data_IF_563752722175
#
_entry.id   IF_563752722175
#
_cell.length_a   1.000
_cell.length_b   1.000
_cell.length_c   1.000
_cell.angle_alpha   90.00
_cell.angle_beta   90.00
_cell.angle_gamma   90.00
#
_symmetry.space_group_name_H-M   'P 1'
#
loop_
_entity.id
_entity.type
_entity.pdbx_description
1 polymer ?
#
# COMPACT_ATOMS: atom_id res chain seq x y z
N UNK A 1 3.56 21.32 1.67
CA UNK A 1 3.94 19.89 2.55
C UNK A 1 3.15 18.72 1.94
N UNK A 2 4.03 17.82 2.35
CA UNK A 2 3.69 16.71 1.51
C UNK A 2 1.94 15.97 2.62
N UNK A 3 1.19 15.58 1.34
CA UNK A 3 -0.07 14.91 2.12
C UNK A 3 -0.85 13.64 1.99
N UNK A 4 0.46 12.86 0.77
CA UNK A 4 0.39 11.75 0.64
C UNK A 4 1.85 10.66 1.22
N UNK A 5 0.73 10.05 1.21
CA UNK A 5 1.99 8.60 2.37
C UNK A 5 2.13 6.87 1.65
N UNK A 6 2.92 6.60 1.28
CA UNK A 6 3.16 5.44 0.56
C UNK A 6 3.60 4.22 1.75
N UNK A 7 2.98 3.54 2.45
CA UNK A 7 3.62 2.69 3.92
C UNK A 7 3.61 1.14 3.29
N UNK A 8 4.77 0.74 3.31
CA UNK A 8 4.88 -0.84 3.56
C UNK A 8 5.53 -1.62 4.17
N UNK A 9 6.01 -3.05 4.35
CA UNK A 9 6.64 -4.04 5.32
C UNK A 9 7.70 -4.36 4.58
N UNK A 10 9.20 -4.38 4.83
CA UNK A 10 9.87 -4.85 4.29
C UNK A 10 10.85 -5.56 5.29
N UNK A 11 10.72 -6.86 5.54
CA UNK A 11 11.90 -8.02 6.76
C UNK A 11 11.10 -7.27 8.06
N UNK A 12 9.86 -7.20 8.23
CA UNK A 12 9.17 -6.81 9.59
C UNK A 12 9.60 -5.03 9.77
N UNK A 13 9.82 -4.45 9.39
CA UNK A 13 10.35 -3.16 9.60
C UNK A 13 9.41 -2.79 8.50
N UNK A 14 8.77 -1.30 9.29
CA UNK A 14 7.70 -0.27 8.12
C UNK A 14 8.41 0.61 7.88
N UNK A 15 8.40 0.87 6.73
CA UNK A 15 9.08 1.58 5.11
C UNK A 15 7.92 2.76 5.38
N UNK A 16 7.98 4.13 4.93
CA UNK A 16 6.68 5.01 4.21
C UNK A 16 7.67 6.22 3.67
N UNK A 17 6.85 6.53 2.82
CA UNK A 17 7.43 7.86 2.15
C UNK A 17 6.33 8.63 1.30
N UNK A 18 6.65 10.11 1.63
CA UNK A 18 5.73 10.83 2.00
C UNK A 18 5.82 11.62 0.47
N UNK A 19 4.69 12.13 -0.63
CA UNK A 19 4.57 12.74 -1.55
C UNK A 19 3.72 13.93 -1.50
N UNK A 20 3.74 15.00 -2.20
CA UNK A 20 3.36 16.26 -2.33
C UNK A 20 1.83 15.89 -3.30
N UNK A 21 2.00 15.26 -4.15
CA UNK A 21 0.81 15.12 -5.21
C UNK A 21 -0.03 13.51 -5.21
N UNK A 22 -0.82 13.20 -5.38
CA UNK A 22 -1.58 11.95 -5.25
C UNK A 22 -1.22 11.13 -6.96
N UNK A 23 -0.60 11.68 -7.58
CA UNK A 23 0.14 10.77 -8.94
C UNK A 23 1.14 10.18 -8.62
N UNK A 24 2.65 11.41 -7.72
CA UNK A 24 3.50 10.79 -7.12
C UNK A 24 3.24 9.78 -6.34
N UNK A 25 2.40 9.72 -5.62
CA UNK A 25 2.02 8.38 -4.12
C UNK A 25 1.61 7.60 -4.78
N UNK A 26 0.69 7.45 -6.08
CA UNK A 26 -0.17 6.52 -7.02
C UNK A 26 1.20 5.24 -7.36
N UNK A 27 1.96 6.34 -8.10
CA UNK A 27 2.60 5.87 -8.76
C UNK A 27 3.91 4.68 -7.86
N UNK A 28 4.31 5.39 -7.00
CA UNK A 28 5.07 4.74 -6.19
C UNK A 28 4.54 3.64 -5.81
N UNK A 29 3.22 3.62 -5.34
CA UNK A 29 2.23 2.82 -4.56
C UNK A 29 2.31 1.28 -5.71
N UNK A 30 1.93 1.70 -6.50
CA UNK A 30 2.25 0.47 -8.04
C UNK A 30 2.86 -0.06 -7.70
N UNK A 31 4.28 0.11 -7.61
CA UNK A 31 5.68 -0.36 -7.77
C UNK A 31 5.97 -1.52 -6.79
N UNK A 32 6.19 -0.53 -5.85
CA UNK A 32 5.82 -1.18 -4.40
C UNK A 32 4.87 -2.18 -3.97
N UNK A 33 3.77 -2.29 -4.00
CA UNK A 33 2.82 -2.92 -3.94
C UNK A 33 2.81 -4.92 -4.51
N UNK A 34 3.79 -4.55 -5.82
CA UNK A 34 3.79 -5.60 -6.54
C UNK A 34 5.15 -6.42 -5.46
N UNK A 35 5.95 -6.05 -4.99
CA UNK A 35 7.30 -6.42 -4.24
C UNK A 35 7.03 -7.18 -3.16
N UNK A 36 6.23 -6.58 -2.36
CA UNK A 36 5.73 -6.24 -0.79
C UNK A 36 4.78 -7.46 -0.34
N UNK A 37 4.22 -7.32 0.92
CA UNK A 37 3.42 -8.33 1.47
C UNK A 37 2.44 -7.29 1.81
N UNK A 38 2.44 -6.33 1.92
CA UNK A 38 1.24 -5.05 2.67
C UNK A 38 2.36 -3.96 1.96
N UNK A 39 1.25 -3.36 1.00
CA UNK A 39 1.39 -1.71 0.82
C UNK A 39 0.27 -1.03 1.56
N UNK A 40 0.25 0.10 1.68
CA UNK A 40 -0.70 1.13 1.62
C UNK A 40 -0.13 2.58 1.21
N UNK A 41 -1.78 2.97 0.51
CA UNK A 41 -1.65 4.51 -0.29
C UNK A 41 -2.47 5.05 1.30
N UNK A 42 -1.63 6.68 1.45
CA UNK A 42 -2.69 7.10 2.27
C UNK A 42 -2.84 8.55 1.75
N UNK A 43 -4.13 9.38 2.30
CA UNK A 43 -3.77 10.37 1.58
C UNK A 43 -4.19 10.78 3.38
N UNK A 44 -3.04 11.81 4.20
CA UNK A 44 -2.87 12.57 5.59
C UNK A 44 -4.31 12.62 6.10
N UNK A 45 -5.52 13.76 5.22
CA UNK A 45 -5.94 14.32 5.69
C UNK A 45 -7.61 13.32 5.90
N UNK A 46 -7.55 12.63 4.78
CA UNK A 46 -8.68 11.43 4.79
C UNK A 46 -8.78 10.23 4.91
N UNK A 47 -6.90 9.88 5.24
CA UNK A 47 -6.89 8.43 5.91
C UNK A 47 -7.16 7.19 4.63
N UNK A 48 -6.69 5.98 4.42
CA UNK A 48 -6.21 5.20 3.63
C UNK A 48 -7.15 5.19 2.31
N UNK A 49 -6.40 5.29 1.43
CA UNK A 49 -7.08 5.58 0.11
C UNK A 49 -7.24 4.45 -0.52
N UNK A 50 -6.21 2.81 -1.00
CA UNK A 50 -5.55 1.97 -1.11
C UNK A 50 -5.14 1.25 -0.23
N UNK A 51 -5.13 -0.20 -0.57
CA UNK A 51 -4.02 -1.09 0.48
C UNK A 51 -4.02 -2.51 -0.47
N UNK A 52 -2.74 -2.83 -0.56
CA UNK A 52 -2.45 -4.51 -0.91
C UNK A 52 -2.17 -5.05 -0.13
N UNK A 53 -2.45 -6.33 -0.12
CA UNK A 53 -1.85 -7.26 0.62
C UNK A 53 -2.35 -8.47 0.21
N UNK A 54 -1.27 -9.77 0.87
CA UNK A 54 -1.10 -11.25 0.84
C UNK A 54 -2.36 -11.77 1.43
N UNK A 55 -3.64 -12.60 0.84
CA UNK A 55 -4.19 -13.26 1.47
C UNK A 55 -4.04 -14.78 1.54
N UNK A 56 -4.26 -15.47 2.67
CA UNK A 56 -4.05 -16.58 2.33
C UNK A 56 -5.31 -17.88 1.53
N UNK A 57 -4.62 -18.18 0.99
CA UNK A 57 -6.38 -19.41 0.12
C UNK A 57 -6.97 -20.18 1.39
N UNK A 58 -7.81 -20.78 0.25
CA UNK A 58 -8.22 -22.23 1.79
C UNK A 58 -7.16 -23.28 1.82
N UNK A 59 -6.50 -23.61 0.79
CA UNK A 59 -5.37 -24.70 0.77
C UNK A 59 -4.00 -24.71 2.27
N UNK A 60 -4.29 -23.44 2.37
CA UNK A 60 -3.55 -22.79 3.36
C UNK A 60 -2.11 -22.83 3.45
N UNK A 61 -2.01 -23.03 1.58
CA UNK A 61 -0.02 -23.39 1.37
C UNK A 61 -0.17 -21.52 0.46
N UNK A 62 -1.28 -21.45 -0.47
CA UNK A 62 -0.94 -20.72 -1.43
C UNK A 62 -1.56 -19.07 -0.77
N UNK A 63 -1.36 -17.66 -1.59
CA UNK A 63 -1.41 -16.52 -1.42
C UNK A 63 -1.87 -16.09 -2.59
N UNK A 64 -2.65 -14.54 -2.44
CA UNK A 64 -3.15 -14.38 -3.47
C UNK A 64 -3.18 -12.86 -3.23
N UNK A 65 -2.42 -12.07 -3.91
CA UNK A 65 -2.59 -10.32 -3.81
C UNK A 65 -3.74 -10.02 -3.98
N UNK A 66 -3.98 -8.76 -2.93
CA UNK A 66 -5.71 -8.72 -2.89
C UNK A 66 -5.30 -6.73 -3.10
N UNK A 67 -5.81 -5.87 -3.32
CA UNK A 67 -6.34 -4.63 -3.77
C UNK A 67 -8.00 -4.17 -3.24
N UNK A 68 -7.56 -3.47 -2.21
CA UNK A 68 -9.24 -2.73 -1.65
C UNK A 68 -8.72 -1.31 -1.92
N UNK A 69 -9.93 -0.98 -2.99
CA UNK A 69 -9.82 0.84 -2.43
C UNK A 69 -11.01 0.89 -1.59
N UNK A 70 -10.12 1.87 -1.00
CA UNK A 70 -11.13 2.56 0.51
C UNK A 70 -11.52 3.57 0.18
N UNK A 71 -11.34 4.87 -0.18
CA UNK A 71 -11.65 6.05 -0.02
C UNK A 71 -10.83 6.62 -1.55
N UNK A 72 -11.10 5.92 -2.38
CA UNK A 72 -10.84 6.72 -4.08
C UNK A 72 -11.40 7.00 -4.74
#
# INVERSE_FOLDING_TARGET
MSRFRVSWSSNGTEISTCFDTYLEALERYKQIRMCTRKCELEDMKKGILRKTYLRKLEDNIHYERVEEIVND
#
